data_IF_215990141876
#
_entry.id   IF_215990141876
#
_cell.length_a   1.000
_cell.length_b   1.000
_cell.length_c   1.000
_cell.angle_alpha   90.00
_cell.angle_beta   90.00
_cell.angle_gamma   90.00
#
_symmetry.space_group_name_H-M   'P 1'
#
loop_
_entity.id
_entity.type
_entity.pdbx_description
1 polymer ?
#
# COMPACT_ATOMS: atom_id res chain seq x y z
N UNK A 1 20.22 -4.05 6.90
CA UNK A 1 18.82 -3.52 7.30
C UNK A 1 18.10 -4.40 6.04
N UNK A 2 17.24 -5.15 6.93
CA UNK A 2 16.26 -6.07 6.27
C UNK A 2 15.59 -5.29 5.09
N UNK A 3 15.82 -4.96 4.27
CA UNK A 3 14.74 -4.39 3.25
C UNK A 3 13.15 -5.28 3.52
N UNK A 4 11.86 -4.29 3.30
CA UNK A 4 10.91 -5.46 2.72
C UNK A 4 10.62 -6.28 1.71
N UNK A 5 10.46 -7.25 1.49
CA UNK A 5 10.39 -8.46 1.22
C UNK A 5 9.26 -8.13 0.37
N UNK A 6 8.85 -9.44 -1.39
CA UNK A 6 7.84 -8.94 -2.27
C UNK A 6 6.96 -9.42 -1.57
N UNK A 7 7.29 -10.55 -0.62
CA UNK A 7 5.78 -10.94 -0.28
C UNK A 7 5.19 -10.02 0.63
N UNK A 8 5.75 -9.28 1.88
CA UNK A 8 5.80 -8.40 2.79
C UNK A 8 4.98 -7.00 2.37
N UNK A 9 5.45 -6.63 1.24
CA UNK A 9 4.86 -5.65 0.37
C UNK A 9 3.59 -5.94 -0.39
N UNK A 10 3.39 -7.24 -1.32
CA UNK A 10 1.87 -7.49 -1.51
C UNK A 10 1.01 -7.98 -0.24
N UNK A 11 1.12 -8.57 1.10
CA UNK A 11 0.75 -8.70 1.88
C UNK A 11 0.15 -7.20 2.64
N UNK A 12 0.72 -6.15 2.35
CA UNK A 12 0.28 -4.72 2.83
C UNK A 12 -0.47 -4.43 1.73
N UNK A 13 0.10 -4.29 0.44
CA UNK A 13 -1.33 -3.99 -0.54
C UNK A 13 -2.62 -4.75 -0.58
N UNK A 14 -2.52 -6.10 0.11
CA UNK A 14 -4.06 -6.68 -0.26
C UNK A 14 -4.71 -6.18 0.98
N UNK A 15 -3.74 -6.11 2.37
CA UNK A 15 -4.71 -5.56 3.32
C UNK A 15 -5.40 -3.75 2.99
N UNK A 16 -4.62 -3.56 2.78
CA UNK A 16 -5.03 -1.76 2.68
C UNK A 16 -6.54 -1.60 1.69
N UNK A 17 -6.16 -2.85 0.29
CA UNK A 17 -7.71 -3.22 -0.36
C UNK A 17 -8.69 -3.42 0.58
N UNK A 18 -8.40 -4.54 0.98
CA UNK A 18 -9.15 -5.30 1.98
C UNK A 18 -10.19 -4.07 3.23
N UNK A 19 -9.07 -2.70 3.17
CA UNK A 19 -9.23 -2.18 4.01
C UNK A 19 -10.10 -0.87 3.35
N UNK A 20 -9.60 -0.56 2.46
CA UNK A 20 -10.26 0.06 0.90
C UNK A 20 -12.00 -0.04 0.84
N UNK A 21 -11.92 -1.19 0.68
CA UNK A 21 -13.18 -2.06 0.56
C UNK A 21 -14.72 -1.96 2.22
N UNK A 22 -13.67 -2.37 2.99
CA UNK A 22 -14.01 -2.00 4.34
C UNK A 22 -14.63 -0.68 4.80
N UNK A 23 -14.41 0.25 4.26
CA UNK A 23 -14.13 1.90 4.37
C UNK A 23 -15.40 2.32 3.13
N UNK A 24 -15.15 1.78 1.81
CA UNK A 24 -16.37 1.92 1.01
C UNK A 24 -17.39 0.94 1.67
N UNK A 25 -17.64 0.23 2.03
CA UNK A 25 -18.84 -0.49 2.59
C UNK A 25 -19.26 0.17 3.84
N UNK A 26 -18.63 0.53 4.61
CA UNK A 26 -18.91 1.41 5.65
C UNK A 26 -19.02 3.48 5.48
N UNK A 27 -18.83 3.56 4.71
CA UNK A 27 -18.92 4.94 3.69
C UNK A 27 -20.49 4.75 2.97
N UNK A 28 -21.03 3.63 2.61
CA UNK A 28 -22.41 3.08 1.97
C UNK A 28 -23.32 3.65 3.34
N UNK A 29 -22.88 3.03 4.12
CA UNK A 29 -23.44 2.85 5.79
C UNK A 29 -23.53 4.35 6.76
N UNK A 30 -22.22 4.85 6.37
CA UNK A 30 -21.95 6.13 7.42
C UNK A 30 -22.93 7.27 6.84
N UNK A 31 -23.23 7.52 5.46
CA UNK A 31 -24.14 8.29 4.93
C UNK A 31 -25.53 8.33 5.78
N UNK A 32 -25.80 7.34 6.65
CA UNK A 32 -26.49 7.47 7.87
C UNK A 32 -26.15 7.49 9.32
N UNK A 33 -25.38 8.69 9.26
CA UNK A 33 -25.19 9.49 10.45
C UNK A 33 -23.77 9.50 11.59
N UNK A 34 -22.60 8.96 10.76
CA UNK A 34 -21.36 9.21 11.47
C UNK A 34 -20.29 9.12 10.52
N UNK A 35 -19.70 10.74 10.45
CA UNK A 35 -18.55 11.37 9.29
C UNK A 35 -17.32 10.62 9.53
N UNK A 36 -17.15 9.64 8.66
CA UNK A 36 -15.83 9.13 7.88
C UNK A 36 -14.89 10.35 7.60
N UNK A 37 -13.76 10.97 8.00
CA UNK A 37 -13.13 11.99 7.79
C UNK A 37 -12.58 11.73 6.25
N UNK A 38 -12.84 12.37 5.20
CA UNK A 38 -12.47 12.51 3.95
C UNK A 38 -10.92 12.25 4.02
N UNK A 39 -10.59 12.78 5.34
CA UNK A 39 -8.95 12.12 5.01
C UNK A 39 -8.41 10.91 5.06
N UNK A 40 -9.08 10.43 5.39
CA UNK A 40 -8.97 8.62 5.85
C UNK A 40 -8.76 7.62 4.63
N UNK A 41 -9.62 8.07 3.68
CA UNK A 41 -9.95 7.80 2.62
C UNK A 41 -8.57 8.00 1.65
N UNK A 42 -7.97 9.59 1.47
CA UNK A 42 -7.06 9.92 0.71
C UNK A 42 -5.95 9.20 1.09
N UNK A 43 -5.38 8.82 2.83
CA UNK A 43 -4.37 8.53 3.19
C UNK A 43 -4.69 6.95 2.51
N UNK A 44 -5.24 5.68 2.99
CA UNK A 44 -5.65 4.81 2.35
C UNK A 44 -5.41 4.53 0.74
N UNK A 45 -5.70 5.63 0.08
CA UNK A 45 -5.26 5.89 -1.57
C UNK A 45 -3.87 5.76 -1.53
N UNK A 46 -3.25 6.77 -0.46
CA UNK A 46 -1.68 7.30 -0.86
C UNK A 46 -1.05 5.76 -0.29
N UNK A 47 -1.53 5.26 0.51
CA UNK A 47 -1.05 3.77 1.00
C UNK A 47 -0.98 2.46 -0.22
N UNK A 48 -2.16 2.50 -0.61
CA UNK A 48 -1.82 1.61 -2.29
C UNK A 48 -1.31 1.84 -3.13
N UNK A 49 -1.48 2.74 -3.50
CA UNK A 49 -0.22 3.80 -4.44
C UNK A 49 1.29 3.43 -4.18
N UNK A 50 1.33 3.54 -2.90
CA UNK A 50 2.68 3.54 -2.22
C UNK A 50 3.28 1.50 -2.51
N UNK A 51 2.23 1.77 -1.99
CA UNK A 51 2.87 -0.36 -1.86
C UNK A 51 2.48 -1.07 -3.23
N UNK A 52 1.71 -0.73 -4.08
CA UNK A 52 1.45 -0.78 -5.17
C UNK A 52 2.79 -0.55 -6.47
N UNK A 53 3.71 0.68 -6.46
CA UNK A 53 5.13 0.85 -6.79
C UNK A 53 6.02 0.19 -5.91
N UNK A 54 5.98 -0.31 -4.85
CA UNK A 54 6.71 -0.56 -4.12
C UNK A 54 7.15 -2.00 -4.45
N UNK A 55 5.63 -2.64 -4.37
CA UNK A 55 5.33 -3.97 -5.16
C UNK A 55 6.48 -4.35 -6.60
N UNK A 56 6.15 -3.46 -7.40
CA UNK A 56 6.15 -2.99 -8.46
C UNK A 56 7.83 -3.13 -8.99
N UNK A 57 8.06 -2.08 -7.86
CA UNK A 57 9.94 -1.80 -8.02
C UNK A 57 10.68 -3.62 -7.44
N UNK A 58 9.86 -3.91 -6.26
CA UNK A 58 10.94 -5.16 -5.94
C UNK A 58 10.57 -6.04 -6.80
N UNK A 59 9.54 -6.30 -7.62
CA UNK A 59 8.92 -6.97 -8.61
C UNK A 59 9.98 -7.13 -10.03
N UNK A 60 10.51 -5.79 -10.21
CA UNK A 60 11.07 -6.07 -11.39
C UNK A 60 12.78 -5.93 -10.76
N UNK A 61 13.19 -5.65 -9.41
CA UNK A 61 14.14 -6.31 -9.36
C UNK A 61 14.46 -7.58 -8.56
N UNK A 62 13.29 -8.40 -8.74
CA UNK A 62 13.58 -10.26 -8.45
C UNK A 62 13.90 -10.26 -10.33
N UNK A 63 12.96 -9.81 -10.98
CA UNK A 63 13.17 -10.43 -12.79
C UNK A 63 14.15 -9.88 -13.64
N UNK A 64 14.45 -9.00 -13.62
CA UNK A 64 15.84 -8.15 -14.31
C UNK A 64 17.03 -8.37 -13.25
N UNK A 65 18.22 -9.08 -13.58
CA UNK A 65 18.95 -9.01 -13.21
C UNK A 65 20.06 -7.97 -13.16
N UNK A 66 19.53 -7.45 -11.64
CA UNK A 66 21.35 -6.79 -11.70
C UNK A 66 20.78 -6.01 -9.95
N UNK A 67 21.49 -6.73 -9.17
CA UNK A 67 21.70 -6.27 -7.94
C UNK A 67 21.28 -4.77 -7.46
N UNK A 68 19.77 -4.54 -7.43
CA UNK A 68 20.05 -3.28 -6.90
C UNK A 68 20.53 -2.88 -5.52
N UNK A 69 21.80 -2.28 -5.15
CA UNK A 69 22.18 -2.10 -3.64
C UNK A 69 21.49 -0.56 -3.57
N UNK A 70 20.92 -0.24 -3.11
CA UNK A 70 20.65 1.10 -2.45
C UNK A 70 21.84 1.14 -1.87
N UNK A 71 22.25 2.58 -2.52
CA UNK A 71 23.42 3.30 -2.19
C UNK A 71 22.43 4.20 -0.63
N UNK A 72 22.41 3.72 0.36
CA UNK A 72 22.31 5.17 1.78
C UNK A 72 23.74 5.68 1.58
N UNK A 73 23.68 7.25 1.74
CA UNK A 73 24.74 8.10 1.50
C UNK A 73 24.89 8.24 3.56
N UNK A 74 25.67 8.44 3.77
CA UNK A 74 26.48 8.20 5.09
C UNK A 74 25.61 10.02 5.99
#
# INVERSE_FOLDING_TARGET
MAGITLADAQAQLQLWLAASTKVAAKQSYSIAGRSLTLADLADINQQIKFWDDKVKLLSRAASGGRRVRYVVGE
#
